data_IF_885120317367
#
_entry.id   IF_885120317367
#
_cell.length_a   1.000
_cell.length_b   1.000
_cell.length_c   1.000
_cell.angle_alpha   90.00
_cell.angle_beta   90.00
_cell.angle_gamma   90.00
#
_symmetry.space_group_name_H-M   'P 1'
#
loop_
_entity.id
_entity.type
_entity.pdbx_description
1 polymer ?
#
# COMPACT_ATOMS: atom_id res chain seq x y z
N UNK A 1 -8.75 10.95 -3.33
CA UNK A 1 -8.55 10.62 -5.19
C UNK A 1 -10.07 9.12 -5.80
N UNK A 2 -10.53 10.12 -6.51
CA UNK A 2 -11.69 8.80 -6.64
C UNK A 2 -10.94 7.68 -7.86
N UNK A 3 -9.65 7.98 -8.53
CA UNK A 3 -9.06 6.76 -9.52
C UNK A 3 -8.35 5.60 -8.73
N UNK A 4 -8.03 6.27 -7.04
CA UNK A 4 -7.24 4.87 -6.21
C UNK A 4 -8.09 4.18 -5.67
N UNK A 5 -9.23 4.68 -5.77
CA UNK A 5 -9.97 3.70 -5.13
C UNK A 5 -10.36 2.64 -6.27
N UNK A 6 -10.70 3.25 -7.83
CA UNK A 6 -11.11 2.29 -8.52
C UNK A 6 -10.30 1.39 -9.34
N UNK A 7 -8.83 2.20 -9.33
CA UNK A 7 -7.42 0.92 -9.42
C UNK A 7 -7.50 0.13 -8.24
N UNK A 8 -7.54 0.30 -7.00
CA UNK A 8 -7.13 -0.56 -6.20
C UNK A 8 -8.29 -1.35 -6.39
N UNK A 9 -9.66 -1.25 -6.38
CA UNK A 9 -10.60 -2.74 -6.25
C UNK A 9 -10.32 -3.46 -8.16
N UNK A 10 -10.00 -2.83 -9.01
CA UNK A 10 -9.45 -3.86 -10.22
C UNK A 10 -8.43 -4.23 -10.14
N UNK A 11 -7.18 -3.71 -9.51
CA UNK A 11 -6.17 -4.86 -8.57
C UNK A 11 -6.44 -5.65 -7.70
N UNK A 12 -7.63 -5.55 -7.11
CA UNK A 12 -7.89 -6.57 -6.25
C UNK A 12 -8.87 -7.90 -6.88
N UNK A 13 -9.47 -7.69 -7.50
CA UNK A 13 -10.41 -8.26 -8.30
C UNK A 13 -9.52 -9.20 -9.50
N UNK A 14 -8.21 -8.48 -10.03
CA UNK A 14 -7.44 -9.27 -11.08
C UNK A 14 -6.59 -10.17 -9.98
N UNK A 15 -6.89 -9.94 -8.89
CA UNK A 15 -5.50 -10.82 -7.55
C UNK A 15 -6.98 -12.04 -7.00
N UNK A 16 -7.59 -12.15 -7.54
CA UNK A 16 -8.96 -13.33 -7.50
C UNK A 16 -9.15 -12.61 -5.91
N UNK A 17 -9.41 -11.46 -5.57
CA UNK A 17 -10.03 -11.16 -3.74
C UNK A 17 -11.23 -11.08 -3.52
N UNK A 18 -11.71 -11.24 -2.49
CA UNK A 18 -13.14 -10.41 -2.47
C UNK A 18 -12.83 -9.65 -1.51
N UNK A 19 -13.98 -8.34 -1.85
CA UNK A 19 -14.14 -6.73 -1.89
C UNK A 19 -14.88 -6.56 -0.95
N UNK A 20 -14.13 -5.91 0.04
CA UNK A 20 -14.55 -5.19 1.14
C UNK A 20 -15.81 -4.20 0.98
N UNK A 21 -17.14 -4.43 1.39
CA UNK A 21 -18.04 -3.30 0.69
C UNK A 21 -18.41 -2.06 1.69
N UNK A 22 -17.82 -1.79 2.41
CA UNK A 22 -17.44 -0.66 3.46
C UNK A 22 -15.92 -0.54 3.34
N UNK A 23 -15.66 0.86 3.22
CA UNK A 23 -14.74 1.28 3.69
C UNK A 23 -14.12 1.96 4.22
N UNK A 24 -12.91 1.90 5.22
CA UNK A 24 -12.58 2.59 6.43
C UNK A 24 -10.96 2.43 6.10
N UNK A 25 -10.59 3.62 6.72
CA UNK A 25 -9.01 4.50 6.33
C UNK A 25 -8.87 4.43 8.10
N UNK A 26 -7.67 4.06 8.55
CA UNK A 26 -6.69 4.41 9.38
C UNK A 26 -5.63 5.09 9.57
N UNK A 27 -4.84 5.39 10.84
CA UNK A 27 -4.22 6.30 11.06
C UNK A 27 -3.19 4.99 11.39
N UNK A 28 -2.02 5.05 11.26
CA UNK A 28 -0.76 4.11 11.69
C UNK A 28 0.15 5.55 12.02
N UNK A 29 0.15 5.56 13.01
CA UNK A 29 1.22 6.61 13.62
C UNK A 29 2.33 6.24 14.43
N UNK A 30 3.02 6.76 13.84
CA UNK A 30 4.56 7.32 14.29
C UNK A 30 5.48 8.74 13.45
N UNK A 31 6.11 8.95 14.34
CA UNK A 31 7.04 9.81 13.84
C UNK A 31 8.21 9.81 13.26
N UNK A 32 8.65 10.46 12.40
CA UNK A 32 9.23 10.86 11.55
C UNK A 32 9.22 11.71 10.51
N UNK A 33 10.86 12.36 10.14
CA UNK A 33 10.43 13.90 9.66
C UNK A 33 10.27 13.64 8.12
N UNK A 34 9.88 12.84 7.09
CA UNK A 34 9.71 12.54 5.91
C UNK A 34 7.94 12.18 6.02
N UNK A 35 6.86 12.35 7.41
CA UNK A 35 6.05 12.37 7.80
C UNK A 35 5.79 13.64 8.38
N UNK A 36 5.09 14.42 7.99
CA UNK A 36 4.74 15.84 8.28
C UNK A 36 3.23 15.69 9.57
N UNK A 37 2.32 14.23 8.85
CA UNK A 37 1.16 14.35 10.30
C UNK A 37 1.27 13.63 11.23
N UNK A 38 2.92 12.61 11.54
CA UNK A 38 3.03 12.13 12.71
C UNK A 38 2.29 10.94 12.57
N UNK A 39 1.44 10.45 11.25
CA UNK A 39 0.43 8.77 11.09
C UNK A 39 0.55 9.20 9.68
N UNK A 40 0.34 7.92 9.35
CA UNK A 40 0.28 7.93 7.87
C UNK A 40 -1.67 7.17 7.20
N UNK A 41 -1.97 7.81 6.52
CA UNK A 41 -3.64 7.22 6.42
C UNK A 41 -3.35 5.63 5.57
N UNK A 42 -3.67 4.42 5.84
CA UNK A 42 -3.55 3.57 5.49
C UNK A 42 -4.96 2.97 6.09
N UNK A 43 -5.01 1.33 5.15
CA UNK A 43 -6.39 0.71 6.03
C UNK A 43 -5.33 -0.71 6.87
N UNK A 44 -6.15 -0.96 8.37
CA UNK A 44 -5.92 -2.25 9.15
C UNK A 44 -6.71 -2.98 8.92
N UNK A 45 -7.92 -2.32 9.72
CA UNK A 45 -8.99 -3.41 9.60
C UNK A 45 -9.85 -3.54 9.01
N UNK A 46 -10.53 -3.21 7.64
CA UNK A 46 -11.00 -3.09 6.13
C UNK A 46 -10.41 -3.16 5.33
N UNK A 47 -9.26 -3.55 4.67
CA UNK A 47 -8.21 -3.27 3.97
C UNK A 47 -9.42 -3.89 2.00
N UNK A 48 -9.00 -3.01 1.49
CA UNK A 48 -9.99 -3.02 0.32
C UNK A 48 -10.36 -5.13 -0.44
N UNK A 49 -9.29 -5.36 -1.00
CA UNK A 49 -9.37 -6.71 -1.24
C UNK A 49 -8.45 -7.85 0.30
N UNK A 50 -9.05 -8.84 0.31
CA UNK A 50 -8.46 -10.20 1.06
C UNK A 50 -8.47 -11.49 0.22
N UNK A 51 -8.08 -12.02 0.95
CA UNK A 51 -8.09 -13.79 0.74
C UNK A 51 -8.25 -14.07 -1.31
N UNK A 52 -6.67 -13.27 -1.58
CA UNK A 52 -6.70 -13.35 -2.74
C UNK A 52 -5.68 -14.62 -3.23
N UNK A 53 -5.54 -14.79 -4.51
CA UNK A 53 -4.22 -15.75 -4.70
C UNK A 53 -3.82 -15.24 -6.40
N UNK A 54 -2.63 -16.08 -6.69
CA UNK A 54 -1.71 -15.70 -7.53
C UNK A 54 -1.65 -17.23 -8.19
N UNK A 55 -1.57 -17.44 -9.88
CA UNK A 55 -1.01 -18.65 -10.10
C UNK A 55 0.19 -18.38 -11.05
N UNK A 56 1.18 -19.55 -10.18
CA UNK A 56 2.87 -19.66 -11.05
C UNK A 56 2.72 -20.66 -11.80
N UNK A 57 3.70 -20.65 -12.76
CA UNK A 57 3.89 -21.83 -13.26
C UNK A 57 5.35 -21.94 -12.87
N UNK A 58 5.64 -23.02 -12.19
CA UNK A 58 6.81 -23.94 -11.82
C UNK A 58 7.82 -24.27 -13.00
N UNK A 59 9.19 -24.33 -12.56
CA UNK A 59 10.01 -24.93 -13.66
C UNK A 59 9.86 -26.09 -14.33
N UNK A 60 8.97 -27.35 -13.42
CA UNK A 60 8.78 -28.42 -13.96
C UNK A 60 7.08 -28.41 -15.07
N UNK A 61 6.96 -27.40 -15.31
CA UNK A 61 5.83 -27.01 -15.78
C UNK A 61 4.16 -26.97 -14.98
N UNK A 62 4.28 -27.84 -13.96
CA UNK A 62 3.44 -27.54 -13.20
C UNK A 62 2.71 -26.21 -12.19
N UNK A 63 1.48 -25.70 -12.15
CA UNK A 63 0.91 -24.39 -11.72
C UNK A 63 0.73 -24.39 -9.93
N UNK A 64 1.04 -23.50 -9.25
CA UNK A 64 1.07 -23.56 -7.87
C UNK A 64 0.01 -22.07 -7.49
N UNK A 65 -0.95 -22.28 -6.64
CA UNK A 65 -1.17 -20.92 -6.04
C UNK A 65 -0.77 -20.35 -5.08
N UNK A 66 -0.26 -19.29 -5.10
CA UNK A 66 0.34 -18.62 -4.24
C UNK A 66 -0.83 -17.59 -3.29
N UNK A 67 -1.45 -17.48 -2.40
CA UNK A 67 -2.15 -17.00 -1.68
C UNK A 67 -1.90 -15.49 -0.90
N UNK A 68 -2.60 -14.66 -1.20
CA UNK A 68 -2.37 -13.10 -1.24
C UNK A 68 -3.49 -12.82 0.05
N UNK A 69 -2.77 -12.79 0.67
CA UNK A 69 -3.62 -12.25 2.41
C UNK A 69 -4.69 -10.73 2.58
N UNK A 70 -3.78 -10.10 1.76
CA UNK A 70 -4.67 -8.61 1.59
C UNK A 70 -4.03 -7.69 0.58
N UNK A 71 -4.78 -7.15 0.17
CA UNK A 71 -4.60 -5.46 -0.76
C UNK A 71 -5.15 -4.57 0.13
N UNK A 72 -4.77 -3.14 0.47
CA UNK A 72 -4.92 -1.87 0.71
C UNK A 72 -4.79 -1.20 0.38
N UNK A 73 -5.58 0.32 0.65
CA UNK A 73 -4.80 1.63 0.03
C UNK A 73 -3.98 2.37 1.48
N UNK A 74 -3.09 2.83 0.44
CA UNK A 74 -2.05 3.83 2.04
C UNK A 74 -1.63 5.01 1.18
N UNK A 75 -0.99 5.85 2.08
CA UNK A 75 -0.18 7.63 1.21
C UNK A 75 1.21 7.02 1.46
N UNK A 76 2.01 7.19 0.42
CA UNK A 76 3.71 7.33 0.92
C UNK A 76 4.08 8.16 1.07
N UNK A 77 5.01 7.95 2.25
CA UNK A 77 5.97 9.18 3.21
C UNK A 77 6.86 10.31 2.22
N UNK A 78 7.13 11.02 2.62
CA UNK A 78 8.34 12.08 1.43
C UNK A 78 9.82 10.95 1.28
N UNK A 79 10.50 11.81 1.22
CA UNK A 79 12.17 10.83 0.65
C UNK A 79 13.34 11.71 1.97
N UNK A 80 14.10 11.27 2.43
CA UNK A 80 15.14 11.89 2.96
C UNK A 80 16.33 11.69 2.06
N UNK A 81 17.10 12.83 2.16
CA UNK A 81 18.60 12.40 1.52
C UNK A 81 19.44 12.90 2.81
N UNK A 82 20.47 11.78 2.77
CA UNK A 82 21.53 12.42 4.36
C UNK A 82 22.68 13.30 3.06
N UNK A 83 23.18 14.21 3.82
CA UNK A 83 23.90 14.88 3.94
C UNK A 83 25.79 14.90 4.07
N UNK A 84 26.78 15.05 3.42
CA UNK A 84 27.61 14.63 4.25
C UNK A 84 28.54 16.02 5.68
N UNK A 85 27.48 16.61 5.16
CA UNK A 85 27.36 17.87 6.47
C UNK A 85 26.63 17.71 7.81
N UNK A 86 26.46 16.34 8.13
CA UNK A 86 25.57 15.68 9.34
C UNK A 86 24.58 16.11 9.30
N UNK A 87 23.69 16.48 8.56
CA UNK A 87 22.33 16.71 8.26
C UNK A 87 21.19 16.12 7.30
N UNK A 88 20.15 16.17 7.64
CA UNK A 88 19.06 15.23 6.66
C UNK A 88 17.99 16.57 5.91
N UNK A 89 18.26 16.07 4.57
CA UNK A 89 17.33 16.93 4.15
C UNK A 89 15.95 16.16 3.69
N UNK A 90 14.54 16.90 3.58
CA UNK A 90 13.82 16.18 3.04
C UNK A 90 12.85 17.04 2.68
N UNK A 91 12.83 15.95 1.32
CA UNK A 91 11.91 15.95 -0.23
C UNK A 91 10.50 15.71 0.04
N UNK A 92 9.36 16.46 0.34
CA UNK A 92 7.81 16.02 0.59
C UNK A 92 7.12 15.84 -0.72
N UNK A 93 7.91 15.91 -2.07
CA UNK A 93 6.99 15.94 -3.46
C UNK A 93 6.45 14.29 -3.34
N UNK A 94 6.83 13.77 -2.76
CA UNK A 94 6.14 12.01 -2.71
C UNK A 94 4.99 12.22 -1.45
N UNK A 95 4.92 12.62 -0.47
CA UNK A 95 4.52 12.64 0.57
C UNK A 95 2.90 12.89 0.00
N UNK A 96 2.32 11.58 0.29
CA UNK A 96 0.70 11.91 0.05
C UNK A 96 0.41 10.61 -1.25
N UNK A 97 1.48 10.30 -2.00
CA UNK A 97 0.91 9.63 -3.86
C UNK A 97 0.10 8.31 -3.01
N UNK A 98 -0.34 8.22 -3.76
CA UNK A 98 -1.29 6.40 -3.64
C UNK A 98 -0.33 5.36 -3.62
N UNK A 99 -0.58 4.52 -2.44
CA UNK A 99 0.50 3.43 -2.78
C UNK A 99 -0.74 1.91 -2.49
#
# INVERSE_FOLDING_TARGET
NKGVVDAGIKAALALNMDIHKKMHFDRKNYFYPDNPKAYQISQFDEPIGYNGWIEVELEDGTTKKIGIERAHLEEDAGKNTHGTDGFSYVDLNRQGVPL
#
